data_IF_018107061229
#
_entry.id   IF_018107061229
#
_cell.length_a   1.000
_cell.length_b   1.000
_cell.length_c   1.000
_cell.angle_alpha   90.00
_cell.angle_beta   90.00
_cell.angle_gamma   90.00
#
_symmetry.space_group_name_H-M   'P 1'
#
loop_
_entity.id
_entity.type
_entity.pdbx_description
1 polymer ?
#
# COMPACT_ATOMS: atom_id res chain seq x y z
N UNK A 1 -21.90 60.98 -31.09
CA UNK A 1 -22.58 60.72 -30.27
C UNK A 1 -22.36 59.00 -30.99
N UNK A 2 -22.48 58.11 -29.86
CA UNK A 2 -23.25 57.11 -29.52
C UNK A 2 -23.24 56.04 -30.15
N UNK A 3 -23.13 54.55 -29.97
CA UNK A 3 -23.25 53.79 -28.84
C UNK A 3 -22.35 52.36 -28.88
N UNK A 4 -21.65 52.68 -26.99
CA UNK A 4 -21.45 51.47 -27.10
C UNK A 4 -22.26 50.05 -26.62
N UNK A 5 -21.77 48.78 -27.36
CA UNK A 5 -22.74 47.60 -26.91
C UNK A 5 -21.94 46.45 -26.13
N UNK A 6 -21.90 46.57 -24.94
CA UNK A 6 -21.61 45.18 -24.20
C UNK A 6 -22.57 44.33 -24.43
N UNK A 7 -21.80 43.14 -24.93
CA UNK A 7 -22.76 41.75 -24.36
C UNK A 7 -22.48 41.31 -22.92
N UNK A 8 -23.02 41.05 -22.55
CA UNK A 8 -23.31 40.42 -21.08
C UNK A 8 -23.27 39.21 -21.11
N UNK A 9 -22.38 38.46 -20.04
CA UNK A 9 -22.17 37.03 -19.47
C UNK A 9 -23.91 36.65 -18.96
N UNK A 10 -24.74 35.74 -19.46
CA UNK A 10 -25.61 34.97 -19.16
C UNK A 10 -25.36 33.81 -18.34
N UNK A 11 -25.87 33.97 -16.76
CA UNK A 11 -25.40 33.54 -15.61
C UNK A 11 -26.96 33.01 -15.30
N UNK A 12 -27.54 31.40 -15.48
CA UNK A 12 -28.66 31.26 -15.12
C UNK A 12 -28.93 30.56 -13.41
N UNK A 13 -30.22 31.16 -12.77
CA UNK A 13 -30.67 31.24 -11.34
C UNK A 13 -30.69 29.43 -11.36
N UNK A 14 -30.28 29.82 -9.66
CA UNK A 14 -31.06 28.98 -8.83
C UNK A 14 -32.15 28.74 -8.46
N UNK A 15 -32.82 28.01 -8.35
CA UNK A 15 -34.49 27.88 -8.33
C UNK A 15 -34.56 26.47 -7.31
N UNK A 16 -35.69 26.73 -6.06
CA UNK A 16 -35.34 26.12 -4.84
C UNK A 16 -36.95 26.06 -4.79
N UNK A 17 -37.63 24.93 -4.50
CA UNK A 17 -38.70 24.33 -3.68
C UNK A 17 -39.92 24.52 -4.75
N UNK A 18 -40.63 23.23 -4.33
CA UNK A 18 -41.24 22.87 -3.07
C UNK A 18 -41.45 21.18 -3.15
N UNK A 19 -41.97 20.87 -2.04
CA UNK A 19 -42.06 19.60 -1.00
C UNK A 19 -43.79 19.16 -1.24
N UNK A 20 -43.37 17.87 -1.63
CA UNK A 20 -44.81 17.52 -1.90
C UNK A 20 -44.59 15.30 -1.20
N UNK A 21 -45.50 14.88 0.16
CA UNK A 21 -45.75 14.15 0.74
C UNK A 21 -46.20 13.06 -0.33
N UNK A 22 -45.34 11.69 -0.55
CA UNK A 22 -45.70 10.85 -0.82
C UNK A 22 -44.97 9.49 -0.05
N UNK A 23 -46.24 8.91 0.62
CA UNK A 23 -46.40 7.85 2.14
C UNK A 23 -46.02 7.14 0.99
N UNK A 24 -44.84 5.95 0.98
CA UNK A 24 -44.46 4.70 0.43
C UNK A 24 -44.13 3.67 1.47
N UNK A 25 -45.35 2.80 1.86
CA UNK A 25 -45.31 1.73 2.81
C UNK A 25 -43.94 0.51 1.91
N UNK A 26 -43.30 0.41 2.06
CA UNK A 26 -42.63 -1.14 1.69
C UNK A 26 -41.58 -1.85 2.84
N UNK A 27 -42.72 -2.43 3.39
CA UNK A 27 -42.29 -3.59 4.61
C UNK A 27 -41.12 -4.63 4.26
N UNK A 28 -39.92 -4.15 4.41
CA UNK A 28 -38.88 -5.48 4.40
C UNK A 28 -39.19 -7.10 5.63
N UNK A 29 -39.48 -7.87 5.86
CA UNK A 29 -39.64 -9.28 6.47
C UNK A 29 -37.86 -9.25 6.35
N UNK A 30 -37.00 -9.25 7.50
CA UNK A 30 -35.94 -10.35 7.67
C UNK A 30 -36.56 -11.72 8.11
N UNK A 31 -36.31 -12.27 6.96
CA UNK A 31 -36.46 -14.17 7.53
C UNK A 31 -34.86 -14.43 7.66
N UNK A 32 -34.50 -15.14 9.00
CA UNK A 32 -33.55 -15.71 9.40
C UNK A 32 -33.83 -17.16 9.27
N UNK A 33 -33.16 -17.45 8.73
CA UNK A 33 -33.26 -19.34 8.71
C UNK A 33 -31.84 -19.81 9.63
N UNK A 34 -32.06 -20.28 10.62
CA UNK A 34 -31.30 -21.48 10.72
C UNK A 34 -31.01 -22.49 10.45
N UNK A 35 -29.79 -23.22 10.59
CA UNK A 35 -29.88 -24.58 10.20
C UNK A 35 -29.14 -25.04 11.67
N UNK A 36 -29.53 -26.31 11.71
CA UNK A 36 -30.07 -27.33 12.69
C UNK A 36 -28.66 -27.65 13.62
N UNK A 37 -28.44 -27.56 14.46
CA UNK A 37 -27.20 -28.46 15.56
C UNK A 37 -27.36 -29.74 15.15
N UNK A 38 -26.07 -30.41 15.25
CA UNK A 38 -26.03 -31.67 16.06
C UNK A 38 -24.59 -31.78 17.24
N UNK A 39 -25.07 -32.70 17.80
CA UNK A 39 -24.66 -32.54 19.22
C UNK A 39 -23.31 -33.70 19.09
N UNK A 40 -21.88 -32.69 19.56
CA UNK A 40 -20.94 -33.81 20.52
C UNK A 40 -21.04 -32.91 21.93
N UNK A 41 -21.29 -33.97 23.06
CA UNK A 41 -20.72 -34.13 24.36
C UNK A 41 -19.65 -32.98 24.98
N UNK A 42 -20.16 -31.94 25.29
CA UNK A 42 -19.66 -30.95 26.44
C UNK A 42 -19.09 -32.16 27.49
N UNK A 43 -17.89 -32.01 27.56
CA UNK A 43 -17.54 -32.47 29.00
C UNK A 43 -17.57 -31.05 29.83
N UNK A 44 -17.83 -30.96 30.85
CA UNK A 44 -18.06 -29.45 31.91
C UNK A 44 -16.41 -29.79 32.01
N UNK A 45 -15.54 -29.09 31.95
CA UNK A 45 -14.36 -28.44 32.40
C UNK A 45 -14.50 -27.26 33.29
N UNK A 46 -14.75 -27.26 34.67
CA UNK A 46 -14.40 -26.59 35.60
C UNK A 46 -13.54 -25.66 35.31
N UNK A 47 -13.44 -24.53 34.61
CA UNK A 47 -12.22 -23.21 34.71
C UNK A 47 -12.78 -22.90 35.92
N UNK A 48 -11.43 -23.50 37.19
CA UNK A 48 -11.07 -22.58 38.44
C UNK A 48 -10.21 -20.91 37.50
N UNK A 49 -11.20 -20.04 38.53
CA UNK A 49 -10.68 -18.61 38.53
C UNK A 49 -9.58 -18.57 39.05
N UNK A 50 -8.37 -19.35 38.52
CA UNK A 50 -7.09 -18.49 38.97
C UNK A 50 -6.71 -17.18 38.57
N UNK A 51 -6.89 -16.57 39.53
CA UNK A 51 -5.77 -15.32 39.58
C UNK A 51 -4.10 -14.96 39.19
N UNK A 52 -4.49 -15.44 37.85
CA UNK A 52 -2.56 -15.20 37.74
C UNK A 52 -2.57 -14.22 37.25
N UNK A 53 -2.24 -13.16 38.23
CA UNK A 53 -1.49 -11.61 38.13
C UNK A 53 -0.06 -12.01 36.53
N UNK A 54 -0.82 -11.75 35.24
CA UNK A 54 0.49 -12.22 34.62
C UNK A 54 1.63 -11.44 35.13
N UNK A 55 2.95 -11.99 34.91
CA UNK A 55 4.15 -11.49 34.81
C UNK A 55 3.97 -10.40 34.30
N UNK A 56 4.61 -9.03 34.54
CA UNK A 56 4.61 -8.25 33.48
C UNK A 56 6.07 -8.44 32.80
N UNK A 57 6.22 -8.69 31.93
CA UNK A 57 7.78 -8.65 31.27
C UNK A 57 8.39 -7.86 31.73
N UNK A 58 9.40 -8.58 32.46
CA UNK A 58 10.69 -8.03 33.24
C UNK A 58 11.66 -7.21 31.94
N UNK A 59 11.54 -5.68 31.31
CA UNK A 59 12.36 -5.75 30.33
C UNK A 59 14.10 -5.25 30.66
N UNK A 60 14.70 -5.93 30.48
CA UNK A 60 16.18 -6.11 30.82
C UNK A 60 16.83 -4.39 31.30
N UNK A 61 17.41 -4.11 32.36
CA UNK A 61 17.42 -2.59 32.68
C UNK A 61 18.63 -2.29 32.09
N UNK A 62 19.23 -3.16 31.53
CA UNK A 62 20.86 -2.82 31.09
C UNK A 62 21.07 -2.64 29.60
N UNK A 63 19.92 -3.09 28.55
CA UNK A 63 20.07 -3.10 27.37
C UNK A 63 18.82 -2.18 26.77
N UNK A 64 18.90 -1.35 25.80
CA UNK A 64 18.19 -0.75 24.74
C UNK A 64 17.94 -1.16 23.64
N UNK A 65 16.97 -1.58 23.02
CA UNK A 65 15.91 -1.62 21.26
C UNK A 65 16.28 -0.75 20.59
N UNK A 66 17.33 -1.18 19.54
CA UNK A 66 17.16 -0.24 18.42
C UNK A 66 16.95 -0.55 17.08
N UNK A 67 15.18 -0.11 17.13
CA UNK A 67 14.74 -1.18 15.72
C UNK A 67 14.75 0.26 14.67
N UNK A 68 15.16 -0.40 13.26
CA UNK A 68 14.74 -0.09 11.96
C UNK A 68 13.89 -0.60 11.42
N UNK A 69 12.87 0.11 10.39
CA UNK A 69 11.87 -0.71 9.41
C UNK A 69 12.28 -0.24 8.16
N UNK A 70 12.14 -1.05 7.34
CA UNK A 70 12.35 -1.29 6.00
C UNK A 70 10.98 -1.77 5.54
N UNK A 71 9.99 -0.51 4.62
CA UNK A 71 8.66 -0.64 4.10
C UNK A 71 8.66 -0.67 2.59
N UNK A 72 8.53 -2.08 2.10
CA UNK A 72 8.22 -1.70 0.75
C UNK A 72 6.99 -1.44 0.34
N UNK A 73 6.26 -0.56 -0.50
CA UNK A 73 5.23 0.10 -0.75
C UNK A 73 4.41 -0.23 -2.37
N UNK A 74 3.58 -0.62 -2.58
CA UNK A 74 3.41 -1.25 -3.84
C UNK A 74 2.26 0.30 -4.75
N UNK A 75 2.72 1.03 -5.27
CA UNK A 75 2.80 1.87 -6.29
C UNK A 75 1.51 1.68 -6.92
N UNK A 76 0.04 2.33 -6.85
CA UNK A 76 -1.27 1.85 -7.45
C UNK A 76 -1.40 2.41 -9.13
N UNK A 77 -0.36 1.70 -9.59
CA UNK A 77 -0.15 2.32 -10.61
C UNK A 77 -0.18 1.16 -11.70
N UNK A 78 -1.12 1.64 -13.56
CA UNK A 78 -2.04 0.90 -14.05
C UNK A 78 -0.83 -0.34 -14.92
N UNK A 79 0.26 0.44 -15.14
CA UNK A 79 1.23 0.26 -15.79
C UNK A 79 2.93 -0.32 -14.71
N UNK A 80 3.24 -1.53 -15.38
CA UNK A 80 4.69 -1.21 -14.23
C UNK A 80 5.92 -0.63 -14.50
N UNK A 81 6.77 -0.26 -13.66
CA UNK A 81 7.61 0.50 -13.50
C UNK A 81 8.36 0.78 -14.48
N UNK A 82 8.79 0.08 -15.42
CA UNK A 82 9.91 0.26 -16.77
C UNK A 82 9.22 -0.65 -18.01
N UNK A 83 7.87 -0.73 -17.80
CA UNK A 83 7.31 -1.50 -19.05
C UNK A 83 5.74 -0.94 -19.28
N UNK A 84 5.21 -0.99 -20.21
CA UNK A 84 3.59 -1.13 -20.71
C UNK A 84 2.59 -2.28 -20.44
N UNK A 85 3.39 -3.09 -19.56
CA UNK A 85 2.23 -4.11 -18.85
C UNK A 85 1.71 -3.42 -17.78
N UNK A 86 0.41 -4.29 -17.93
CA UNK A 86 -0.23 -3.94 -16.99
C UNK A 86 0.40 -4.70 -15.40
N UNK A 87 -0.47 -4.18 -14.42
CA UNK A 87 -0.30 -4.73 -13.22
C UNK A 87 -2.07 -5.11 -12.93
N UNK A 88 -2.37 -6.54 -12.44
CA UNK A 88 -3.50 -6.89 -12.02
C UNK A 88 -3.48 -7.66 -10.95
N UNK A 89 -3.53 -7.77 -9.89
CA UNK A 89 -3.61 -9.16 -8.50
C UNK A 89 -4.95 -10.23 -9.06
N UNK A 90 -3.53 -11.24 -8.89
CA UNK A 90 -4.64 -12.56 -9.10
C UNK A 90 -4.61 -12.96 -10.42
N UNK A 91 -3.85 -12.31 -11.66
CA UNK A 91 -3.87 -12.48 -12.63
C UNK A 91 -3.19 -14.29 -12.96
N UNK A 92 -3.41 -14.84 -14.12
CA UNK A 92 -3.16 -15.82 -14.57
C UNK A 92 -1.50 -15.70 -14.41
N UNK A 93 -0.41 -16.93 -14.10
CA UNK A 93 0.76 -16.88 -14.45
C UNK A 93 1.36 -16.18 -15.69
N UNK A 94 2.35 -15.40 -15.38
CA UNK A 94 3.01 -15.46 -17.26
C UNK A 94 1.61 -14.56 -18.22
N UNK A 95 0.76 -14.17 -17.68
CA UNK A 95 0.17 -13.50 -18.49
C UNK A 95 0.44 -11.90 -19.00
N UNK A 96 0.86 -11.11 -17.84
CA UNK A 96 0.96 -9.83 -18.10
C UNK A 96 2.86 -9.42 -18.01
N UNK A 97 2.75 -10.04 -19.28
CA UNK A 97 4.62 -9.44 -18.81
C UNK A 97 5.09 -9.46 -20.69
N UNK A 98 6.54 -8.91 -20.64
CA UNK A 98 6.60 -8.35 -22.00
C UNK A 98 8.65 -8.76 -22.14
N UNK A 99 9.00 -8.65 -23.35
CA UNK A 99 10.44 -8.89 -22.91
C UNK A 99 11.53 -8.18 -22.11
N UNK A 100 11.03 -6.55 -21.63
CA UNK A 100 11.44 -5.82 -20.77
C UNK A 100 11.52 -6.71 -19.03
N UNK A 101 9.84 -6.83 -18.59
CA UNK A 101 10.24 -7.13 -17.43
C UNK A 101 10.43 -8.79 -16.96
N UNK A 102 10.63 -9.58 -18.38
CA UNK A 102 11.16 -10.71 -18.77
C UNK A 102 12.70 -10.55 -18.61
N UNK A 103 13.31 -9.52 -18.49
CA UNK A 103 15.35 -9.36 -18.39
C UNK A 103 15.49 -10.22 -19.90
N UNK A 104 14.95 -9.75 -21.25
CA UNK A 104 15.20 -10.58 -22.80
C UNK A 104 15.85 -9.94 -22.99
N UNK A 105 16.70 -10.27 -24.25
CA UNK A 105 18.26 -9.41 -24.67
C UNK A 105 17.81 -8.33 -25.61
N UNK A 106 18.29 -7.54 -25.57
CA UNK A 106 17.93 -6.49 -26.14
C UNK A 106 16.54 -5.41 -25.95
N UNK A 107 16.06 -5.86 -24.04
CA UNK A 107 14.75 -5.15 -24.13
C UNK A 107 15.92 -4.05 -22.83
N UNK A 108 14.78 -2.93 -23.20
CA UNK A 108 15.15 -1.40 -22.58
C UNK A 108 14.24 -1.11 -21.95
N UNK A 109 14.34 -0.39 -20.51
CA UNK A 109 13.26 -0.12 -19.68
C UNK A 109 12.98 1.15 -19.69
N UNK A 110 11.66 1.46 -19.91
CA UNK A 110 11.08 3.25 -19.65
C UNK A 110 10.56 3.28 -18.50
N UNK A 111 11.04 4.40 -17.64
CA UNK A 111 10.27 4.74 -16.28
C UNK A 111 8.47 4.73 -16.91
N UNK A 112 7.71 4.46 -15.76
CA UNK A 112 6.59 5.67 -16.20
C UNK A 112 6.18 6.70 -14.99
N UNK A 113 5.96 7.52 -15.72
CA UNK A 113 5.63 8.77 -15.22
C UNK A 113 5.25 8.50 -13.65
N UNK A 114 3.45 7.98 -13.59
CA UNK A 114 2.88 8.17 -12.59
C UNK A 114 3.58 7.36 -10.89
N UNK A 115 4.94 6.49 -11.49
CA UNK A 115 5.79 6.16 -10.29
C UNK A 115 5.98 7.31 -9.87
N UNK A 116 6.98 8.16 -10.45
CA UNK A 116 7.27 9.56 -10.00
C UNK A 116 6.86 10.53 -9.33
N UNK A 117 5.40 10.42 -9.97
CA UNK A 117 3.89 11.26 -9.32
C UNK A 117 4.21 10.81 -7.54
N UNK A 118 3.76 9.65 -7.88
CA UNK A 118 3.03 8.99 -6.38
C UNK A 118 4.54 8.84 -5.64
N UNK A 119 6.02 8.87 -5.61
CA UNK A 119 7.31 8.75 -5.08
C UNK A 119 7.46 10.00 -4.40
N UNK A 120 6.93 11.48 -4.96
CA UNK A 120 7.17 12.85 -4.87
C UNK A 120 5.84 12.76 -4.15
N UNK A 121 5.08 12.56 -4.01
CA UNK A 121 3.32 12.75 -3.08
C UNK A 121 3.66 12.29 -2.13
N UNK A 122 4.34 10.48 -1.83
CA UNK A 122 4.78 10.07 -0.75
C UNK A 122 5.65 10.80 0.29
N UNK A 123 6.93 11.37 -0.75
CA UNK A 123 8.25 12.19 0.22
C UNK A 123 7.35 13.31 0.66
N UNK A 124 6.34 14.10 0.18
CA UNK A 124 5.76 15.22 0.65
C UNK A 124 5.24 14.54 1.98
N UNK A 125 4.33 13.76 1.51
CA UNK A 125 3.65 13.12 2.44
C UNK A 125 4.21 12.77 4.07
N UNK A 126 5.35 12.15 3.63
CA UNK A 126 6.35 11.61 4.74
C UNK A 126 7.48 13.16 5.19
N UNK A 127 6.89 14.63 4.70
CA UNK A 127 7.83 15.64 5.41
C UNK A 127 9.24 15.54 4.55
N UNK A 128 10.08 14.46 4.01
CA UNK A 128 10.71 14.53 3.09
C UNK A 128 11.33 15.41 2.45
N UNK A 129 12.65 15.55 2.37
CA UNK A 129 13.43 17.00 1.26
C UNK A 129 13.24 16.19 -0.36
N UNK A 130 12.76 16.62 -0.83
CA UNK A 130 12.86 16.04 -2.23
C UNK A 130 14.03 16.28 -3.50
N UNK A 131 14.43 15.56 -3.89
CA UNK A 131 16.00 15.66 -4.92
C UNK A 131 15.10 16.33 -6.39
N UNK A 132 15.78 17.11 -6.47
CA UNK A 132 15.74 18.17 -8.00
C UNK A 132 16.39 16.86 -9.29
N UNK A 133 17.23 16.36 -8.78
CA UNK A 133 17.58 15.05 -9.71
C UNK A 133 17.83 13.91 -8.78
N UNK A 134 17.65 12.69 -9.47
CA UNK A 134 17.49 11.40 -9.13
C UNK A 134 17.76 10.86 -10.27
N UNK A 135 18.53 9.11 -9.79
CA UNK A 135 18.99 8.84 -10.36
C UNK A 135 18.93 7.31 -10.29
N UNK A 136 18.47 6.32 -11.37
CA UNK A 136 18.46 4.49 -11.21
C UNK A 136 19.94 3.86 -10.93
N UNK A 137 20.08 2.97 -10.17
CA UNK A 137 21.13 2.32 -9.76
C UNK A 137 20.37 0.49 -10.60
N UNK A 138 21.90 -0.19 -10.39
CA UNK A 138 21.74 -1.90 -10.39
C UNK A 138 22.12 -2.10 -9.61
N UNK A 139 21.06 -3.06 -8.80
CA UNK A 139 21.71 -3.79 -7.67
C UNK A 139 21.70 -4.95 -8.09
N UNK A 140 22.67 -5.49 -8.22
CA UNK A 140 23.08 -7.03 -8.75
C UNK A 140 22.69 -8.16 -7.75
N UNK A 141 21.96 -8.82 -8.49
CA UNK A 141 21.94 -10.40 -7.52
C UNK A 141 21.32 -11.58 -8.36
N UNK A 142 21.78 -12.72 -7.78
CA UNK A 142 21.26 -13.70 -8.96
C UNK A 142 19.99 -14.62 -7.85
N UNK A 143 18.90 -14.45 -8.29
CA UNK A 143 17.69 -15.15 -7.72
C UNK A 143 16.65 -15.13 -8.85
N UNK A 144 16.06 -16.42 -8.92
CA UNK A 144 14.81 -17.09 -9.97
C UNK A 144 13.94 -16.30 -10.28
N UNK A 145 13.46 -15.49 -9.34
CA UNK A 145 12.60 -14.11 -9.63
C UNK A 145 12.52 -13.19 -10.13
N UNK A 146 13.83 -12.90 -10.27
CA UNK A 146 14.74 -11.87 -10.87
C UNK A 146 15.58 -12.07 -11.89
N UNK A 147 14.52 -12.12 -13.27
CA UNK A 147 15.43 -12.60 -14.90
C UNK A 147 16.18 -11.37 -15.24
N UNK A 148 16.58 -10.33 -14.72
CA UNK A 148 17.53 -9.28 -15.56
C UNK A 148 19.16 -9.96 -14.77
N UNK A 149 19.18 -10.09 -13.57
CA UNK A 149 20.54 -10.68 -12.43
C UNK A 149 20.80 -9.39 -11.54
N UNK A 150 19.74 -8.15 -12.03
CA UNK A 150 19.84 -6.99 -10.76
C UNK A 150 18.16 -6.38 -11.26
N UNK A 151 17.93 -5.96 -10.20
CA UNK A 151 16.74 -4.91 -9.70
C UNK A 151 17.29 -3.19 -10.05
N UNK A 152 16.24 -2.92 -10.78
CA UNK A 152 16.47 -1.40 -10.98
C UNK A 152 15.77 -0.88 -9.80
N UNK A 153 16.67 0.14 -8.66
CA UNK A 153 16.37 0.66 -7.86
C UNK A 153 17.45 2.25 -7.69
N UNK A 154 17.35 2.57 -6.51
CA UNK A 154 18.05 3.81 -6.79
C UNK A 154 19.12 4.04 -5.66
N UNK A 155 20.34 3.80 -5.67
CA UNK A 155 21.58 3.95 -4.34
C UNK A 155 21.71 5.30 -3.48
N UNK A 156 22.58 6.27 -4.33
CA UNK A 156 23.18 7.14 -3.36
C UNK A 156 21.87 8.48 -3.55
N UNK A 157 21.74 8.86 -4.79
CA UNK A 157 20.03 10.03 -5.18
C UNK A 157 19.31 9.32 -5.22
N UNK A 158 18.31 9.11 -3.95
CA UNK A 158 16.91 8.50 -3.94
C UNK A 158 16.08 10.10 -3.84
N UNK A 159 15.02 9.98 -4.59
CA UNK A 159 13.61 10.78 -4.65
C UNK A 159 13.73 11.65 -3.72
N UNK A 160 13.52 10.97 -2.45
CA UNK A 160 13.25 11.93 -0.95
C UNK A 160 14.11 11.33 0.24
N UNK A 161 14.66 12.20 0.56
CA UNK A 161 15.50 11.87 2.35
C UNK A 161 14.60 13.32 3.10
N UNK A 162 15.40 12.74 4.35
CA UNK A 162 15.70 13.63 5.56
C UNK A 162 14.05 13.40 6.22
N UNK A 163 13.25 12.74 5.50
CA UNK A 163 11.81 13.10 6.66
C UNK A 163 11.36 12.19 7.60
N UNK A 164 10.01 12.69 8.24
CA UNK A 164 9.50 12.15 9.78
C UNK A 164 8.01 11.82 9.54
N UNK A 165 7.98 10.50 10.28
CA UNK A 165 6.52 10.93 10.84
C UNK A 165 6.12 10.67 12.41
N UNK A 166 5.08 11.89 12.74
CA UNK A 166 4.38 11.58 13.96
C UNK A 166 3.99 10.40 14.20
N UNK A 167 3.93 9.79 15.07
CA UNK A 167 3.19 8.88 15.93
C UNK A 167 2.39 8.80 17.33
N UNK A 168 1.05 8.38 17.40
CA UNK A 168 0.18 8.45 19.16
C UNK A 168 0.69 7.37 19.27
N UNK A 169 1.25 6.73 20.18
CA UNK A 169 1.83 5.67 21.20
C UNK A 169 0.35 5.58 22.21
N UNK A 170 -0.17 3.79 21.91
CA UNK A 170 -1.17 3.90 22.54
C UNK A 170 -0.60 4.23 24.34
N UNK A 171 -1.97 4.00 25.33
CA UNK A 171 -1.56 4.13 26.65
C UNK A 171 -0.59 3.16 27.04
N UNK A 172 -1.30 1.61 26.81
CA UNK A 172 -1.06 0.51 27.07
C UNK A 172 0.41 0.14 26.93
N UNK A 173 1.55 1.45 25.49
CA UNK A 173 2.32 1.26 25.69
C UNK A 173 3.55 3.09 26.57
N UNK A 174 2.75 3.11 27.29
CA UNK A 174 2.87 4.49 27.80
C UNK A 174 2.75 5.59 27.38
N UNK A 175 1.32 5.53 26.40
CA UNK A 175 0.66 7.08 25.79
C UNK A 175 2.14 8.05 25.07
N UNK A 176 1.24 8.87 24.74
CA UNK A 176 2.17 9.90 24.57
C UNK A 176 2.12 10.14 22.78
N UNK A 177 3.17 11.48 22.27
CA UNK A 177 3.55 11.25 20.76
C UNK A 177 5.02 11.35 20.69
N UNK A 178 5.31 10.34 19.77
CA UNK A 178 6.60 10.24 19.20
C UNK A 178 6.96 10.57 17.79
N UNK A 179 8.11 11.08 17.57
CA UNK A 179 9.04 11.13 16.24
C UNK A 179 9.49 10.27 16.04
N UNK A 180 9.64 9.43 14.38
CA UNK A 180 10.47 8.93 13.53
C UNK A 180 10.85 9.56 12.68
N UNK A 181 12.06 9.29 12.65
CA UNK A 181 12.98 10.04 11.38
C UNK A 181 12.76 8.64 10.05
N UNK A 182 12.38 9.46 8.89
CA UNK A 182 12.25 8.95 7.53
C UNK A 182 13.79 8.74 7.09
N UNK A 183 14.70 8.04 6.83
CA UNK A 183 15.67 8.03 6.36
C UNK A 183 15.59 8.72 4.94
N UNK A 184 14.89 7.84 4.01
CA UNK A 184 14.83 7.89 2.38
C UNK A 184 13.59 6.89 1.83
N UNK A 185 13.11 7.88 1.23
CA UNK A 185 12.10 6.98 -0.19
C UNK A 185 12.54 7.32 -1.52
N UNK A 186 12.79 5.98 -1.97
CA UNK A 186 13.65 5.76 -3.33
C UNK A 186 13.04 4.53 -4.00
N UNK A 187 12.57 4.78 -5.55
CA UNK A 187 12.11 3.96 -6.50
C UNK A 187 12.38 2.49 -7.11
N UNK A 188 12.07 2.30 -7.05
CA UNK A 188 12.16 0.47 -7.44
C UNK A 188 11.20 0.03 -8.05
N UNK A 189 11.59 -1.44 -8.73
CA UNK A 189 10.81 -2.35 -9.42
C UNK A 189 10.94 -3.79 -8.72
N UNK A 190 9.37 -4.13 -8.52
CA UNK A 190 9.51 -5.41 -7.54
C UNK A 190 9.97 -6.90 -8.51
N UNK A 191 9.89 -7.76 -8.13
CA UNK A 191 10.76 -9.28 -8.07
C UNK A 191 9.57 -10.36 -9.09
N UNK A 192 9.45 -11.26 -9.35
CA UNK A 192 8.59 -11.96 -9.54
C UNK A 192 7.97 -12.98 -7.92
N UNK A 193 7.53 -14.10 -8.48
CA UNK A 193 7.48 -14.62 -7.35
C UNK A 193 7.21 -16.27 -7.47
N UNK A 194 7.80 -17.16 -6.68
CA UNK A 194 8.17 -18.14 -6.86
C UNK A 194 7.05 -19.19 -5.75
N UNK A 195 6.71 -19.83 -6.39
CA UNK A 195 5.75 -21.08 -5.35
C UNK A 195 6.11 -22.10 -5.45
N UNK A 196 6.54 -22.54 -4.10
CA UNK A 196 6.72 -24.05 -3.92
C UNK A 196 5.69 -24.74 -3.94
N UNK A 197 6.05 -25.92 -4.28
CA UNK A 197 4.54 -27.36 -4.64
C UNK A 197 5.16 -28.26 -3.64
N UNK A 198 4.54 -28.72 -3.21
CA UNK A 198 4.46 -30.15 -1.61
C UNK A 198 4.72 -31.33 -2.72
N UNK A 199 4.45 -31.25 -4.05
CA UNK A 199 4.17 -32.93 -4.61
C UNK A 199 5.64 -32.57 -6.71
N UNK A 200 5.95 -31.32 -5.99
CA UNK A 200 7.02 -31.01 -7.08
C UNK A 200 8.50 -30.71 -7.34
N UNK A 201 8.97 -31.63 -7.77
CA UNK A 201 10.49 -31.85 -7.84
C UNK A 201 11.07 -30.34 -8.03
N UNK A 202 10.35 -29.45 -8.52
CA UNK A 202 10.77 -28.20 -9.39
C UNK A 202 9.49 -27.20 -8.61
N UNK A 203 10.04 -25.56 -8.58
CA UNK A 203 9.46 -24.89 -7.90
C UNK A 203 8.91 -23.63 -9.38
N UNK A 204 7.60 -23.72 -8.96
CA UNK A 204 7.02 -22.63 -10.18
C UNK A 204 7.59 -21.43 -9.70
#
# INVERSE_FOLDING_TARGET
MSYTMFRTFQVHPFLLYPTSILKRRNGFLYSTTIPKATQSSQTETKVSTSSQSKNLYKIPKDYEAVIGIETHVQLSTLTKAFCNCPYSYGSFPNSSICPVCMGLPGALPVLNNKVIEFAVKLGLALNCNLAFNSKFDRKQYFYPDLPKGYQISQFDVPIAASGFLDVDIPLEFGGGHKRFGITRVHMEEDAGKLMHTEKGNYSQ
#
